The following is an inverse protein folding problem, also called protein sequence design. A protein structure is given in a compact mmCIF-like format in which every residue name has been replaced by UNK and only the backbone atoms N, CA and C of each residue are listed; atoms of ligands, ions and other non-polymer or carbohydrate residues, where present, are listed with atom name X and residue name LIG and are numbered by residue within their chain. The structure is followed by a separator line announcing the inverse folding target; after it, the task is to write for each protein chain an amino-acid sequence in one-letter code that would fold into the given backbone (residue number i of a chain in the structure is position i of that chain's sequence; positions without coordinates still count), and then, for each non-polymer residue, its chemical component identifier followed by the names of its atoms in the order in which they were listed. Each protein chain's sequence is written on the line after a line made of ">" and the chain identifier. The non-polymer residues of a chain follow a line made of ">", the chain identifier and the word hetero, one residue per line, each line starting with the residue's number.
data_IF_491341998105
#
_entry.id   IF_491341998105
#
_cell.length_a   1.000
_cell.length_b   1.000
_cell.length_c   1.000
_cell.angle_alpha   90.00
_cell.angle_beta   90.00
_cell.angle_gamma   90.00
#
_symmetry.space_group_name_H-M   'P 1'
#
loop_
_entity.id
_entity.type
_entity.pdbx_description
1 polymer ?
#
# COMPACT_ATOMS: atom_id res chain seq x y z
N UNK A 1 -14.90 -7.25 2.15
CA UNK A 1 -13.34 -7.56 2.38
C UNK A 1 -12.83 -6.11 2.24
N UNK A 2 -12.07 -5.60 4.45
CA UNK A 2 -11.64 -4.69 3.87
C UNK A 2 -10.12 -5.22 3.79
N UNK A 3 -9.31 -4.47 2.39
CA UNK A 3 -7.80 -4.75 2.66
C UNK A 3 -7.17 -4.32 3.92
N UNK A 4 -7.81 -3.42 4.34
CA UNK A 4 -6.88 -2.62 5.33
C UNK A 4 -7.66 -2.95 6.96
N UNK A 5 -6.03 -3.50 7.83
CA UNK A 5 -6.64 -3.63 9.05
C UNK A 5 -6.41 -2.32 9.91
N UNK A 6 -7.24 -1.71 10.92
CA UNK A 6 -6.82 -0.70 11.54
C UNK A 6 -5.70 0.50 11.79
N UNK A 7 -5.00 -0.51 12.05
CA UNK A 7 -3.42 -0.17 12.07
C UNK A 7 -2.70 0.41 11.16
N UNK A 8 -2.45 -0.06 9.53
CA UNK A 8 -1.77 0.28 8.35
C UNK A 8 -2.16 2.05 8.14
N UNK A 9 -3.46 2.15 8.33
CA UNK A 9 -4.15 3.39 7.40
C UNK A 9 -3.09 4.58 7.42
N UNK A 10 -2.34 5.11 8.18
CA UNK A 10 -1.76 6.24 8.76
C UNK A 10 -0.68 6.67 7.87
N UNK A 11 0.30 5.47 7.72
CA UNK A 11 1.14 4.83 6.93
C UNK A 11 0.84 4.87 5.74
N UNK A 12 -0.36 4.41 5.22
CA UNK A 12 -1.06 3.79 3.72
C UNK A 12 -0.92 4.81 2.78
N UNK A 13 -1.78 5.96 3.59
CA UNK A 13 -1.95 7.42 2.37
C UNK A 13 -1.10 8.11 2.13
N UNK A 14 0.24 8.15 2.98
CA UNK A 14 1.22 8.71 3.30
C UNK A 14 1.89 8.33 1.84
N UNK A 15 2.21 6.68 2.40
CA UNK A 15 3.69 6.44 1.34
C UNK A 15 2.67 5.95 -0.01
N UNK A 16 1.62 6.09 -0.40
CA UNK A 16 0.82 6.10 -1.42
C UNK A 16 1.08 6.77 -2.56
N UNK A 17 0.81 8.43 -1.61
CA UNK A 17 1.00 9.70 -2.84
C UNK A 17 2.04 9.70 -2.69
N UNK A 18 3.56 9.54 -1.90
CA UNK A 18 5.26 9.14 -2.38
C UNK A 18 5.33 8.12 -3.46
N UNK A 19 4.97 7.12 -2.85
CA UNK A 19 5.05 5.96 -3.89
C UNK A 19 4.54 6.04 -5.62
N UNK A 20 3.01 6.62 -5.40
CA UNK A 20 2.59 6.31 -6.67
C UNK A 20 1.77 7.43 -7.26
N UNK A 21 1.16 8.39 -6.10
CA UNK A 21 0.55 9.50 -7.32
C UNK A 21 2.10 10.45 -7.45
N UNK A 22 2.87 10.81 -6.55
CA UNK A 22 4.03 11.69 -6.57
C UNK A 22 5.34 11.08 -7.87
N UNK A 23 5.39 10.24 -7.98
CA UNK A 23 6.56 9.11 -8.41
C UNK A 23 6.20 9.02 -9.89
N UNK A 24 4.67 8.81 -10.59
CA UNK A 24 3.94 8.65 -11.44
C UNK A 24 3.39 9.54 -12.46
N UNK A 25 3.36 9.72 -13.74
CA UNK A 25 2.61 10.65 -14.58
C UNK A 25 1.73 9.71 -14.88
N UNK A 26 0.51 9.90 -14.99
CA UNK A 26 -0.54 8.94 -15.37
C UNK A 26 -1.19 9.40 -16.46
N UNK A 27 -1.53 8.73 -17.54
CA UNK A 27 -2.40 8.62 -18.56
C UNK A 27 -3.79 7.87 -19.15
N UNK A 28 -3.99 7.44 -18.20
CA UNK A 28 -5.34 6.82 -18.32
C UNK A 28 -5.71 6.07 -17.09
N UNK A 29 -6.83 6.47 -16.31
CA UNK A 29 -7.38 5.85 -14.61
C UNK A 29 -7.66 4.19 -14.86
N UNK A 30 -7.35 3.56 -16.13
CA UNK A 30 -7.08 1.85 -16.23
C UNK A 30 -5.32 1.66 -15.63
N UNK A 31 -4.36 2.51 -16.36
CA UNK A 31 -2.68 2.61 -16.05
C UNK A 31 -2.56 2.70 -14.44
N UNK A 32 -3.48 3.80 -13.66
CA UNK A 32 -3.75 4.57 -12.26
C UNK A 32 -4.15 2.87 -11.41
N UNK A 33 -5.01 2.23 -11.93
CA UNK A 33 -5.49 1.34 -11.23
C UNK A 33 -4.70 -0.10 -11.03
N UNK A 34 -3.99 -0.20 -12.35
CA UNK A 34 -2.99 -1.54 -12.50
C UNK A 34 -1.49 -0.70 -11.68
N UNK A 35 -0.83 0.32 -11.81
CA UNK A 35 0.15 0.73 -10.91
C UNK A 35 -0.68 0.38 -9.34
N UNK A 36 -1.35 0.43 -8.61
CA UNK A 36 -2.08 1.09 -7.91
C UNK A 36 -2.31 -0.63 -7.51
N UNK A 37 -2.70 -2.05 -7.87
CA UNK A 37 -2.97 -3.40 -7.73
C UNK A 37 -1.87 -3.97 -7.35
N UNK A 38 -1.12 -3.08 -8.08
CA UNK A 38 1.17 -3.68 -7.95
C UNK A 38 1.15 -3.00 -6.62
N UNK A 39 1.07 -2.18 -6.49
CA UNK A 39 1.73 -1.60 -5.37
C UNK A 39 1.05 -1.62 -3.54
N UNK A 40 -0.79 -2.21 -4.11
CA UNK A 40 -0.88 -2.44 -2.85
C UNK A 40 -1.23 -4.25 -2.50
N UNK A 41 -0.58 -4.49 -3.15
CA UNK A 41 0.01 -6.32 -2.99
C UNK A 41 0.90 -6.09 -2.91
N UNK A 42 2.33 -5.15 -3.05
CA UNK A 42 3.45 -4.86 -2.37
C UNK A 42 3.88 -4.59 -1.19
N UNK A 43 2.70 -3.92 -0.76
CA UNK A 43 2.44 -3.03 0.45
C UNK A 43 1.68 -3.99 1.56
N UNK A 44 0.97 -4.72 1.06
CA UNK A 44 0.40 -5.60 2.18
C UNK A 44 1.33 -7.25 2.54
N UNK A 45 1.97 -7.81 1.38
CA UNK A 45 2.52 -8.88 1.39
C UNK A 45 4.19 -9.03 2.01
N UNK A 46 4.91 -7.52 1.13
CA UNK A 46 6.76 -7.32 0.90
C UNK A 46 6.79 -6.39 2.20
N UNK A 47 5.87 -5.26 2.75
CA UNK A 47 7.07 -4.45 3.08
C UNK A 47 6.53 -4.10 4.55
N UNK A 48 7.33 -4.60 5.17
CA UNK A 48 7.15 -4.91 6.89
C UNK A 48 7.61 -3.65 7.46
N UNK A 49 6.91 -3.33 8.37
CA UNK A 49 6.47 -2.26 9.04
C UNK A 49 6.80 -1.71 10.41
N UNK A 50 7.38 -0.49 10.50
CA UNK A 50 7.62 -0.82 12.34
C UNK A 50 6.71 -0.72 13.10
N UNK A 51 6.04 0.31 13.05
CA UNK A 51 4.74 0.36 13.61
C UNK A 51 3.83 -1.00 13.61
N UNK A 52 4.02 -1.93 13.09
CA UNK A 52 3.72 -3.26 13.07
C UNK A 52 5.07 -4.52 13.43
N UNK A 53 5.74 -3.85 14.42
CA UNK A 53 7.03 -4.62 14.32
C UNK A 53 7.46 -5.47 13.80
N UNK A 54 7.86 -4.60 12.74
CA UNK A 54 8.76 -4.85 11.48
C UNK A 54 8.34 -6.41 10.44
N UNK A 55 6.66 -6.44 10.84
CA UNK A 55 6.07 -7.44 9.77
C UNK A 55 5.38 -6.55 9.24
N UNK A 56 4.84 -7.36 7.83
CA UNK A 56 3.82 -6.99 7.04
C UNK A 56 2.84 -6.88 7.43
N UNK A 57 1.19 -6.09 6.75
CA UNK A 57 -0.07 -5.45 6.78
C UNK A 57 -0.50 -7.54 6.92
N UNK A 58 -0.31 -7.94 6.02
CA UNK A 58 -0.84 -9.29 6.20
C UNK A 58 -0.38 -10.19 7.31
N UNK A 59 1.15 -10.48 7.25
CA UNK A 59 1.94 -10.99 8.60
C UNK A 59 0.70 -10.72 9.55
N UNK A 60 0.54 -9.67 10.25
CA UNK A 60 0.21 -8.89 11.46
C UNK A 60 -1.33 -9.55 11.17
N UNK A 61 -2.21 -9.79 10.26
CA UNK A 61 -3.26 -9.63 10.18
C UNK A 61 -3.63 -11.60 10.33
N UNK A 62 -2.57 -12.27 10.38
CA UNK A 62 -2.83 -13.97 10.34
C UNK A 62 -2.94 -14.30 11.93
#
# INVERSE_FOLDING_TARGET
>A
MSLFHSTAKSGFNKTYREDVLDANLFHSIEQANEITAKWVDDYNHERPHQSLNYQTPMAYAA
#
